data_IF_583090396265
#
_entry.id   IF_583090396265
#
_cell.length_a   1.000
_cell.length_b   1.000
_cell.length_c   1.000
_cell.angle_alpha   90.00
_cell.angle_beta   90.00
_cell.angle_gamma   90.00
#
_symmetry.space_group_name_H-M   'P 1'
#
loop_
_entity.id
_entity.type
_entity.pdbx_description
1 polymer ?
#
# COMPACT_ATOMS: atom_id res chain seq x y z
N UNK A 1 -12.35 -48.08 8.30
CA UNK A 1 -12.07 -46.42 8.07
C UNK A 1 -12.87 -45.79 8.92
N UNK A 2 -14.20 -46.48 9.42
CA UNK A 2 -15.20 -45.49 10.14
C UNK A 2 -14.99 -45.29 11.67
N UNK A 3 -14.08 -46.24 12.41
CA UNK A 3 -13.60 -46.08 13.59
C UNK A 3 -12.70 -45.09 13.89
N UNK A 4 -11.80 -45.02 12.65
CA UNK A 4 -11.16 -43.98 13.03
C UNK A 4 -11.77 -42.31 12.70
N UNK A 5 -12.46 -42.30 11.84
CA UNK A 5 -13.32 -41.21 12.05
C UNK A 5 -14.41 -40.63 14.00
N UNK A 6 -14.48 -41.94 14.36
CA UNK A 6 -14.74 -41.85 15.99
C UNK A 6 -14.24 -41.54 16.48
N UNK A 7 -12.67 -41.90 16.24
CA UNK A 7 -11.43 -41.45 17.50
C UNK A 7 -11.34 -39.99 17.25
N UNK A 8 -10.80 -39.01 16.06
CA UNK A 8 -11.23 -38.42 15.76
C UNK A 8 -11.76 -37.33 16.46
N UNK A 9 -13.19 -37.94 16.69
CA UNK A 9 -14.63 -36.88 17.39
C UNK A 9 -14.16 -36.92 19.18
N UNK A 10 -12.88 -37.54 19.41
CA UNK A 10 -12.69 -37.99 21.26
C UNK A 10 -11.70 -37.26 20.90
N UNK A 11 -11.88 -35.50 20.82
CA UNK A 11 -10.96 -34.26 21.01
C UNK A 11 -11.63 -33.97 22.21
N UNK A 12 -10.66 -33.85 23.03
CA UNK A 12 -10.99 -33.05 24.43
C UNK A 12 -11.79 -32.06 24.37
N UNK A 13 -13.23 -31.45 25.46
CA UNK A 13 -13.72 -30.33 24.63
C UNK A 13 -13.04 -29.26 24.37
N UNK A 14 -12.18 -28.76 25.45
CA UNK A 14 -10.74 -27.74 25.51
C UNK A 14 -10.02 -27.69 24.09
N UNK A 15 -9.70 -29.01 23.29
CA UNK A 15 -9.15 -28.74 22.38
C UNK A 15 -10.07 -28.77 20.69
N UNK A 16 -11.06 -28.75 21.31
CA UNK A 16 -12.20 -28.25 20.15
C UNK A 16 -12.44 -26.89 20.28
N UNK A 17 -12.41 -26.17 21.21
CA UNK A 17 -12.70 -25.20 21.90
C UNK A 17 -11.21 -23.77 21.48
N UNK A 18 -10.20 -24.57 21.70
CA UNK A 18 -9.18 -24.04 21.19
C UNK A 18 -9.19 -23.99 19.49
N UNK A 19 -9.37 -25.10 18.91
CA UNK A 19 -9.33 -24.61 17.38
C UNK A 19 -10.56 -23.87 16.86
N UNK A 20 -11.85 -23.90 17.75
CA UNK A 20 -12.68 -22.20 17.14
C UNK A 20 -12.02 -21.36 17.15
N UNK A 21 -11.48 -21.08 18.95
CA UNK A 21 -10.83 -19.45 18.99
C UNK A 21 -9.59 -19.79 18.03
N UNK A 22 -8.70 -20.42 17.60
CA UNK A 22 -7.73 -20.00 16.98
C UNK A 22 -8.82 -20.11 15.49
N UNK A 23 -9.44 -20.55 14.84
CA UNK A 23 -10.24 -20.30 13.61
C UNK A 23 -10.70 -18.96 13.14
N UNK A 24 -11.03 -18.20 14.24
CA UNK A 24 -11.69 -16.99 14.41
C UNK A 24 -10.83 -15.99 14.55
N UNK A 25 -9.68 -16.43 15.45
CA UNK A 25 -8.57 -15.22 15.28
C UNK A 25 -7.60 -14.71 13.92
N UNK A 26 -7.55 -16.42 13.07
CA UNK A 26 -7.02 -16.58 11.40
C UNK A 26 -8.22 -15.35 10.99
N UNK A 27 -9.44 -15.68 10.99
CA UNK A 27 -9.97 -15.02 10.31
C UNK A 27 -10.45 -13.24 10.42
N UNK A 28 -10.04 -13.17 11.88
CA UNK A 28 -10.37 -11.95 12.12
C UNK A 28 -9.09 -11.09 11.37
N UNK A 29 -7.71 -11.97 11.51
CA UNK A 29 -6.32 -11.35 10.81
C UNK A 29 -6.53 -11.16 9.62
N UNK A 30 -6.90 -12.07 8.86
CA UNK A 30 -7.44 -11.81 8.02
C UNK A 30 -7.81 -10.84 7.03
N UNK A 31 -9.13 -10.63 8.17
CA UNK A 31 -10.22 -9.20 7.74
C UNK A 31 -9.59 -7.69 8.10
N UNK A 32 -9.45 -8.05 8.99
CA UNK A 32 -7.99 -7.12 9.24
C UNK A 32 -7.16 -6.32 8.25
N UNK A 33 -6.66 -7.40 8.05
CA UNK A 33 -4.60 -6.96 6.28
C UNK A 33 -5.92 -6.67 5.17
N UNK A 34 -6.99 -7.09 5.35
CA UNK A 34 -7.85 -6.49 3.62
C UNK A 34 -8.53 -5.26 4.10
N UNK A 35 -8.89 -4.96 4.82
CA UNK A 35 -9.75 -3.65 5.74
C UNK A 35 -8.69 -2.87 5.89
N UNK A 36 -7.70 -2.74 5.75
CA UNK A 36 -6.00 -2.13 6.26
C UNK A 36 -5.67 -1.84 4.62
N UNK A 37 -5.21 -2.80 3.97
CA UNK A 37 -5.45 -2.94 2.57
C UNK A 37 -6.01 -1.37 1.45
N UNK A 38 -7.71 -1.94 1.56
CA UNK A 38 -8.49 -0.86 1.59
C UNK A 38 -8.71 0.49 1.52
N UNK A 39 -8.19 0.61 2.75
CA UNK A 39 -8.64 1.86 3.68
C UNK A 39 -7.23 2.61 3.12
N UNK A 40 -6.18 1.83 2.72
CA UNK A 40 -4.77 2.81 2.04
C UNK A 40 -4.92 2.87 0.95
N UNK A 41 -6.04 2.08 0.20
CA UNK A 41 -6.19 2.03 -1.21
C UNK A 41 -6.83 3.50 -1.35
N UNK A 42 -8.13 3.64 -0.66
CA UNK A 42 -9.25 4.40 -0.71
C UNK A 42 -8.63 5.86 -0.56
N UNK A 43 -8.33 6.14 0.69
CA UNK A 43 -7.05 6.76 0.85
C UNK A 43 -6.37 7.85 -0.01
N UNK A 44 -5.69 6.80 -0.70
CA UNK A 44 -4.82 7.26 -1.74
C UNK A 44 -5.49 8.07 -2.74
N UNK A 45 -6.68 7.19 -3.70
CA UNK A 45 -7.38 7.30 -4.77
C UNK A 45 -7.99 8.76 -4.56
N UNK A 46 -8.77 8.77 -2.85
CA UNK A 46 -9.06 9.88 -2.59
C UNK A 46 -8.14 11.57 -2.45
N UNK A 47 -7.02 11.25 -1.91
CA UNK A 47 -5.89 12.29 -1.36
C UNK A 47 -5.06 12.54 -2.68
N UNK A 48 -4.86 11.39 -3.62
CA UNK A 48 -3.77 11.50 -4.47
C UNK A 48 -4.39 12.56 -6.00
N UNK A 49 -4.12 13.34 -6.09
CA UNK A 49 -4.33 14.07 -8.03
C UNK A 49 -3.05 14.04 -8.01
N UNK A 50 -3.03 13.03 -9.62
CA UNK A 50 -2.20 12.92 -11.04
C UNK A 50 -1.81 13.99 -11.23
N UNK A 51 -0.66 14.94 -11.62
CA UNK A 51 -0.39 16.51 -12.02
C UNK A 51 -0.15 16.02 -13.15
N UNK A 52 -0.36 16.50 -14.29
CA UNK A 52 0.26 16.41 -15.89
C UNK A 52 1.21 17.36 -15.75
N UNK A 53 2.61 16.27 -15.28
CA UNK A 53 3.80 17.55 -15.84
C UNK A 53 4.48 17.63 -16.80
N UNK A 54 4.58 18.46 -17.54
CA UNK A 54 5.22 18.52 -18.78
C UNK A 54 6.60 19.29 -19.02
N UNK A 55 7.47 18.43 -20.09
CA UNK A 55 9.06 19.30 -20.07
C UNK A 55 8.78 20.51 -20.57
N UNK A 56 10.00 21.27 -19.66
CA UNK A 56 9.79 23.02 -19.99
C UNK A 56 9.07 23.43 -18.95
N UNK A 57 7.66 23.06 -18.15
CA UNK A 57 7.37 23.54 -17.16
C UNK A 57 7.58 23.79 -15.54
N UNK A 58 7.63 24.95 -15.34
CA UNK A 58 8.14 25.49 -13.97
C UNK A 58 7.44 24.90 -12.62
N UNK A 59 8.29 24.58 -11.87
CA UNK A 59 7.57 23.71 -11.00
C UNK A 59 8.24 24.16 -9.36
N UNK A 60 7.25 24.04 -8.66
CA UNK A 60 8.29 24.47 -6.99
C UNK A 60 8.28 23.16 -6.57
N UNK A 61 9.50 22.77 -5.80
CA UNK A 61 9.33 21.72 -5.02
C UNK A 61 9.31 21.99 -3.59
N UNK A 62 8.29 21.00 -2.75
CA UNK A 62 7.88 21.07 -1.29
C UNK A 62 9.01 21.15 -0.87
N UNK A 63 9.35 21.96 0.72
CA UNK A 63 10.40 21.85 1.33
C UNK A 63 10.00 20.86 2.79
N UNK A 64 8.57 20.63 2.70
CA UNK A 64 7.94 20.32 4.04
C UNK A 64 8.66 18.72 4.86
N UNK A 65 8.55 18.03 3.91
CA UNK A 65 9.64 16.76 4.00
C UNK A 65 10.92 16.59 3.97
N UNK A 66 11.79 17.52 3.70
CA UNK A 66 12.95 17.06 3.52
C UNK A 66 13.87 17.54 4.74
N UNK A 67 14.25 16.53 5.37
CA UNK A 67 14.88 15.98 6.45
C UNK A 67 16.65 16.78 6.19
N UNK A 68 17.05 16.93 5.15
CA UNK A 68 18.34 17.38 5.12
C UNK A 68 18.42 19.34 5.06
N UNK A 69 17.90 19.52 5.09
CA UNK A 69 17.37 21.02 4.85
C UNK A 69 17.90 21.74 6.76
N UNK A 70 18.73 22.37 6.73
CA UNK A 70 19.18 23.24 8.19
C UNK A 70 18.67 24.07 8.86
N UNK A 71 18.25 24.43 10.01
CA UNK A 71 17.10 25.33 10.67
C UNK A 71 15.95 24.82 11.34
N UNK A 72 15.30 25.97 12.08
CA UNK A 72 13.92 25.58 12.48
C UNK A 72 12.54 25.33 11.40
N UNK A 73 11.91 24.53 11.40
CA UNK A 73 10.92 24.13 10.50
C UNK A 73 9.84 25.42 9.98
N UNK A 74 9.77 26.28 10.88
CA UNK A 74 9.02 27.24 10.61
C UNK A 74 9.71 28.41 10.07
N UNK A 75 10.79 28.91 10.10
CA UNK A 75 11.61 29.89 9.79
C UNK A 75 12.21 29.21 7.91
N UNK A 76 11.66 27.60 7.67
CA UNK A 76 11.99 27.82 6.20
C UNK A 76 10.68 27.66 5.50
N UNK A 77 11.36 28.37 4.36
CA UNK A 77 10.24 28.35 3.04
C UNK A 77 9.55 26.82 2.64
N UNK A 78 8.38 26.97 2.87
CA UNK A 78 7.87 25.56 2.42
C UNK A 78 7.84 24.80 0.85
N UNK A 79 8.34 26.03 -0.14
CA UNK A 79 9.01 25.78 -1.19
C UNK A 79 9.82 26.20 -1.75
N UNK A 80 10.37 25.66 -2.86
CA UNK A 80 11.72 26.17 -3.37
C UNK A 80 11.56 26.03 -4.95
N UNK A 81 12.38 27.23 -5.87
CA UNK A 81 12.20 26.95 -7.39
C UNK A 81 12.05 28.29 -7.50
N UNK A 82 11.73 28.62 -9.02
CA UNK A 82 11.36 27.90 -9.88
C UNK A 82 12.20 26.94 -10.68
N UNK A 83 11.49 25.54 -10.73
CA UNK A 83 13.00 24.65 -11.79
C UNK A 83 12.01 24.14 -13.00
N UNK A 84 12.79 24.19 -13.96
CA UNK A 84 11.91 23.63 -15.35
C UNK A 84 12.03 21.62 -15.41
N UNK A 85 10.72 21.52 -15.56
CA UNK A 85 11.02 20.50 -15.52
C UNK A 85 12.01 19.57 -17.35
N UNK A 86 12.97 18.87 -16.68
CA UNK A 86 13.97 18.07 -17.96
C UNK A 86 13.10 16.72 -18.36
N UNK A 87 14.13 16.48 -19.23
CA UNK A 87 13.50 15.30 -20.05
C UNK A 87 12.90 14.61 -18.98
N UNK A 88 11.59 14.09 -19.13
CA UNK A 88 11.31 12.94 -18.26
C UNK A 88 11.69 11.29 -18.32
N UNK A 89 12.32 10.69 -17.83
CA UNK A 89 13.01 9.66 -17.61
C UNK A 89 12.28 8.32 -17.45
N UNK A 90 11.06 8.53 -16.77
CA UNK A 90 9.97 7.70 -16.43
C UNK A 90 8.66 8.32 -16.29
N UNK A 91 8.16 7.92 -17.39
CA UNK A 91 6.53 7.98 -17.42
C UNK A 91 5.96 6.58 -17.03
N UNK A 92 5.46 6.35 -15.77
CA UNK A 92 4.69 4.64 -15.76
C UNK A 92 4.26 4.85 -16.41
N UNK A 93 4.21 4.19 -17.92
CA UNK A 93 3.07 4.22 -19.20
C UNK A 93 3.28 2.33 -19.01
N UNK A 94 1.64 1.92 -18.31
CA UNK A 94 1.39 1.07 -18.28
C UNK A 94 1.05 -0.14 -19.57
N UNK A 95 2.49 -0.29 -20.23
CA UNK A 95 2.37 -0.64 -20.90
C UNK A 95 1.94 -2.58 -20.66
N UNK A 96 0.59 -2.46 -21.37
CA UNK A 96 0.19 -3.96 -21.14
C UNK A 96 0.73 -4.43 -22.28
N UNK A 97 1.08 -5.62 -22.22
CA UNK A 97 1.41 -6.88 -23.21
C UNK A 97 0.13 -6.95 -23.93
N UNK A 98 0.49 -7.39 -25.61
CA UNK A 98 -0.32 -8.12 -26.28
C UNK A 98 -1.52 -9.03 -25.26
N UNK A 99 -0.96 -9.71 -24.43
CA UNK A 99 -2.16 -10.33 -23.62
C UNK A 99 -3.34 -9.22 -22.40
N UNK A 100 -2.61 -8.18 -22.27
CA UNK A 100 -3.54 -7.44 -21.06
C UNK A 100 -2.96 -7.24 -19.77
N UNK A 101 -2.12 -8.17 -19.38
CA UNK A 101 -1.27 -8.06 -18.53
C UNK A 101 0.00 -6.76 -18.38
N UNK A 102 -0.13 -6.32 -17.14
CA UNK A 102 0.75 -5.22 -16.87
C UNK A 102 2.03 -5.82 -15.93
N UNK A 103 2.83 -5.72 -16.84
CA UNK A 103 4.41 -6.78 -16.46
C UNK A 103 4.96 -5.23 -15.55
N UNK A 104 5.22 -5.57 -13.91
CA UNK A 104 6.21 -4.89 -13.18
C UNK A 104 7.53 -5.20 -13.55
N UNK A 105 8.72 -4.18 -14.07
CA UNK A 105 10.36 -4.87 -13.66
C UNK A 105 10.95 -4.78 -12.74
N UNK A 106 11.18 -5.40 -12.21
CA UNK A 106 12.09 -5.57 -10.97
C UNK A 106 13.42 -5.07 -11.23
#
# INVERSE_FOLDING_TARGET
MDQLKKIIVAIHPTAKDFHEMWKRACDTAAKCISETKEYKKQRYEKTHVETDFKEGDQVLVSTLNFNNLKGPKEMRDSFVGPFKIGKMQWRWDSHKNALGNTQYSQ
#
